data_IF_063179878721
#
_entry.id   IF_063179878721
#
_cell.length_a   1.000
_cell.length_b   1.000
_cell.length_c   1.000
_cell.angle_alpha   90.00
_cell.angle_beta   90.00
_cell.angle_gamma   90.00
#
_symmetry.space_group_name_H-M   'P 1'
#
loop_
_entity.id
_entity.type
_entity.pdbx_description
1 polymer ?
#
# COMPACT_ATOMS: atom_id res chain seq x y z
N UNK A 1 -2.13 3.55 -14.77
CA UNK A 1 -1.61 4.32 -14.15
C UNK A 1 -0.76 5.18 -14.71
N UNK A 2 -0.41 6.44 -14.59
CA UNK A 2 0.05 7.60 -15.48
C UNK A 2 1.53 8.33 -14.40
N UNK A 3 2.51 7.56 -14.67
CA UNK A 3 3.60 7.87 -13.75
C UNK A 3 4.08 9.55 -13.74
N UNK A 4 4.10 9.65 -15.04
CA UNK A 4 4.68 11.59 -15.04
C UNK A 4 3.64 12.33 -14.59
N UNK A 5 2.10 12.31 -14.41
CA UNK A 5 1.32 13.02 -13.59
C UNK A 5 1.59 12.77 -12.23
N UNK A 6 1.81 11.66 -11.51
CA UNK A 6 1.40 11.20 -9.84
C UNK A 6 3.10 11.72 -9.50
N UNK A 7 4.20 11.48 -10.62
CA UNK A 7 5.41 12.67 -10.05
C UNK A 7 4.95 13.49 -9.66
N UNK A 8 4.79 14.86 -10.97
CA UNK A 8 4.41 16.25 -10.50
C UNK A 8 3.61 16.21 -9.46
N UNK A 9 2.37 15.35 -9.22
CA UNK A 9 1.46 15.55 -8.03
C UNK A 9 2.12 15.71 -7.07
N UNK A 10 2.77 14.36 -6.34
CA UNK A 10 3.44 14.11 -5.81
C UNK A 10 4.74 15.31 -5.11
N UNK A 11 5.35 15.72 -6.07
CA UNK A 11 6.29 16.55 -5.92
C UNK A 11 5.76 18.04 -5.29
N UNK A 12 4.86 18.46 -6.23
CA UNK A 12 3.44 19.64 -5.85
C UNK A 12 3.29 19.45 -4.23
N UNK A 13 2.69 18.50 -4.23
CA UNK A 13 2.11 18.65 -2.83
C UNK A 13 3.62 18.24 -1.20
N UNK A 14 4.76 18.19 -2.01
CA UNK A 14 5.85 18.00 -0.54
C UNK A 14 6.41 19.57 -1.01
N UNK A 15 6.50 20.07 -2.20
CA UNK A 15 6.74 21.31 -1.99
C UNK A 15 5.68 22.73 -1.25
N UNK A 16 4.54 22.17 -0.62
CA UNK A 16 3.71 22.65 -0.27
C UNK A 16 4.12 23.02 1.15
N UNK A 17 5.60 21.78 1.83
CA UNK A 17 5.67 21.87 3.37
C UNK A 17 7.01 22.67 3.15
N UNK A 18 7.09 23.88 3.67
CA UNK A 18 8.07 24.68 3.74
C UNK A 18 9.16 24.51 5.42
N UNK A 19 10.09 23.70 5.02
CA UNK A 19 11.02 22.87 6.19
C UNK A 19 12.16 22.85 5.33
N UNK A 20 13.23 23.30 6.41
CA UNK A 20 14.70 22.87 5.86
C UNK A 20 14.66 21.30 5.23
N UNK A 21 15.65 21.52 4.58
CA UNK A 21 16.14 20.05 3.75
C UNK A 21 14.60 19.14 3.26
N UNK A 22 13.79 19.87 2.85
CA UNK A 22 12.81 19.37 1.71
C UNK A 22 13.18 19.23 0.48
N UNK A 23 13.86 20.50 -0.40
CA UNK A 23 14.50 20.27 -1.70
C UNK A 23 15.59 19.35 -1.64
N UNK A 24 16.54 18.98 -0.63
CA UNK A 24 17.42 17.74 -0.75
C UNK A 24 16.87 16.65 -0.65
N UNK A 25 15.68 16.32 0.17
CA UNK A 25 14.74 15.00 0.27
C UNK A 25 14.56 14.56 -0.87
N UNK A 26 13.53 15.90 -1.59
CA UNK A 26 13.20 15.79 -3.05
C UNK A 26 14.47 15.40 -4.18
N UNK A 27 15.31 16.07 -3.77
CA UNK A 27 16.59 15.33 -4.85
C UNK A 27 16.84 14.35 -4.50
N UNK A 28 16.63 14.06 -3.36
CA UNK A 28 17.39 12.26 -3.07
C UNK A 28 16.32 11.13 -4.20
N UNK A 29 14.93 11.70 -3.64
CA UNK A 29 13.83 10.89 -4.45
C UNK A 29 14.20 10.83 -5.29
N UNK A 30 14.27 11.73 -5.75
CA UNK A 30 14.25 11.81 -7.66
C UNK A 30 15.61 11.57 -8.28
N UNK A 31 16.67 11.33 -7.94
CA UNK A 31 18.07 10.99 -8.40
C UNK A 31 18.90 10.29 -8.00
N UNK A 32 18.89 9.96 -6.76
CA UNK A 32 19.34 9.20 -5.80
C UNK A 32 18.56 7.84 -5.50
N UNK A 33 17.04 7.71 -5.73
CA UNK A 33 16.33 6.10 -5.06
C UNK A 33 15.79 5.40 -6.40
N UNK A 34 14.90 4.00 -6.47
CA UNK A 34 14.02 3.97 -7.23
C UNK A 34 12.85 4.06 -7.28
N UNK A 35 12.10 5.16 -6.06
CA UNK A 35 11.19 5.32 -5.67
C UNK A 35 9.56 5.78 -6.53
N UNK A 36 10.06 6.58 -7.60
CA UNK A 36 9.27 6.97 -8.55
C UNK A 36 8.64 5.40 -9.54
N UNK A 37 9.77 4.13 -9.59
CA UNK A 37 9.70 3.28 -10.43
C UNK A 37 9.32 1.58 -9.43
N UNK A 38 9.59 1.91 -8.49
CA UNK A 38 9.39 0.74 -7.28
C UNK A 38 8.11 0.54 -7.15
N UNK A 39 7.91 -1.26 -7.13
CA UNK A 39 6.75 -1.43 -7.04
C UNK A 39 6.42 -1.28 -5.39
N UNK A 40 4.90 -1.67 -4.90
CA UNK A 40 4.81 -1.33 -3.77
C UNK A 40 4.52 -2.85 -2.72
N UNK A 41 4.26 -3.89 -3.68
CA UNK A 41 4.63 -5.04 -2.38
C UNK A 41 5.38 -6.31 -3.86
N UNK A 42 5.80 -7.19 -3.64
CA UNK A 42 6.27 -8.34 -4.28
C UNK A 42 4.87 -9.07 -5.39
N UNK A 43 3.74 -8.98 -4.43
CA UNK A 43 2.88 -10.05 -5.30
C UNK A 43 1.45 -9.38 -5.19
N UNK A 44 1.15 -8.30 -3.99
CA UNK A 44 0.01 -7.71 -4.17
C UNK A 44 0.03 -6.27 -4.35
N UNK A 45 -1.23 -5.93 -4.46
CA UNK A 45 -1.36 -4.40 -4.19
C UNK A 45 -0.08 -3.35 -5.38
N UNK A 46 -0.32 -3.14 -5.88
CA UNK A 46 0.27 -2.39 -7.27
C UNK A 46 2.08 -2.82 -6.98
N UNK A 47 1.70 -4.31 -7.66
CA UNK A 47 2.95 -5.48 -7.61
C UNK A 47 3.67 -5.09 -9.07
N UNK A 48 3.55 -3.44 -9.66
CA UNK A 48 4.03 -2.89 -10.71
C UNK A 48 5.05 -1.79 -10.56
N UNK A 49 5.68 -1.38 -11.93
CA UNK A 49 6.26 -0.21 -11.63
C UNK A 49 6.28 0.94 -11.34
N UNK A 50 6.59 1.70 -10.98
CA UNK A 50 5.79 2.46 -10.16
C UNK A 50 4.74 2.65 -9.03
N UNK A 51 4.35 1.40 -8.48
CA UNK A 51 3.40 0.82 -7.68
C UNK A 51 3.80 1.52 -6.64
N UNK A 52 4.68 2.42 -5.61
CA UNK A 52 5.18 2.81 -4.64
C UNK A 52 4.54 4.05 -4.72
N UNK A 53 5.06 4.65 -5.57
CA UNK A 53 4.51 6.11 -5.60
C UNK A 53 3.02 6.20 -5.93
N UNK A 54 2.18 5.63 -6.61
CA UNK A 54 1.00 5.58 -6.61
C UNK A 54 -0.06 4.80 -5.63
N UNK A 55 0.63 3.91 -4.51
CA UNK A 55 0.61 3.67 -3.25
C UNK A 55 0.52 5.00 -1.95
N UNK A 56 1.40 5.45 -1.97
CA UNK A 56 1.92 6.15 -1.41
C UNK A 56 0.75 7.66 -1.57
N UNK A 57 0.39 7.77 -2.92
CA UNK A 57 -0.59 9.32 -3.63
C UNK A 57 -1.83 8.37 -3.18
N UNK A 58 -2.27 6.96 -2.93
CA UNK A 58 -3.71 7.03 -2.75
C UNK A 58 -3.92 6.71 -0.91
N UNK A 59 -2.88 6.53 0.10
CA UNK A 59 -2.87 6.81 0.98
C UNK A 59 -3.12 8.02 1.20
N UNK A 60 -2.25 9.36 1.06
CA UNK A 60 -2.65 11.23 0.92
C UNK A 60 -3.87 11.10 0.84
N UNK A 61 -4.40 10.28 -0.56
CA UNK A 61 -6.11 10.87 -0.62
C UNK A 61 -7.34 10.04 0.72
N UNK A 62 -6.70 8.88 0.76
CA UNK A 62 -7.54 8.40 2.13
C UNK A 62 -7.63 9.15 3.34
N UNK A 63 -6.62 9.65 3.25
CA UNK A 63 -6.29 10.53 4.66
C UNK A 63 -6.80 11.95 4.29
N UNK A 64 -6.43 12.33 3.24
CA UNK A 64 -7.66 13.98 3.16
C UNK A 64 -8.63 13.41 3.28
N UNK A 65 -9.42 12.70 2.67
CA UNK A 65 -10.67 12.57 3.00
C UNK A 65 -11.22 12.17 4.28
N UNK A 66 -10.52 11.49 5.26
CA UNK A 66 -10.65 11.39 6.67
C UNK A 66 -10.61 12.82 7.01
N UNK A 67 -9.71 13.80 6.67
CA UNK A 67 -9.16 14.96 7.27
C UNK A 67 -10.46 15.49 7.41
N UNK A 68 -11.57 15.60 5.76
CA UNK A 68 -12.24 16.73 5.06
C UNK A 68 -13.83 15.93 5.92
N UNK A 69 -14.18 14.92 6.36
CA UNK A 69 -15.21 14.27 6.70
C UNK A 69 -15.41 14.39 8.00
N UNK A 70 -16.70 15.10 8.16
CA UNK A 70 -17.07 15.55 9.55
C UNK A 70 -17.50 13.82 10.46
N UNK A 71 -16.37 13.99 10.65
CA UNK A 71 -16.00 12.61 11.79
C UNK A 71 -15.40 13.07 13.02
N UNK A 72 -15.14 11.67 13.73
CA UNK A 72 -14.04 11.81 15.08
C UNK A 72 -12.83 12.58 14.11
N UNK A 73 -12.15 12.03 13.05
CA UNK A 73 -11.10 12.57 12.83
C UNK A 73 -10.72 13.44 11.99
N UNK A 74 -11.93 14.62 11.95
CA UNK A 74 -11.71 15.51 11.59
C UNK A 74 -10.78 16.78 12.48
N UNK A 75 -11.30 16.94 13.93
CA UNK A 75 -10.25 17.85 14.85
C UNK A 75 -8.93 16.97 15.11
N UNK A 76 -8.65 15.88 15.15
CA UNK A 76 -7.78 14.79 15.19
C UNK A 76 -6.31 15.29 13.96
N UNK A 77 -7.29 15.41 13.08
CA UNK A 77 -6.00 15.60 11.68
C UNK A 77 -5.74 16.94 11.55
N UNK A 78 -6.71 17.67 11.66
CA UNK A 78 -6.54 19.49 12.20
C UNK A 78 -5.90 19.98 12.45
N UNK A 79 -5.48 19.30 14.11
CA UNK A 79 -4.36 19.41 15.21
C UNK A 79 -2.96 19.05 15.10
N UNK A 80 -3.13 18.15 14.25
CA UNK A 80 -1.79 17.21 13.20
C UNK A 80 -1.17 18.39 12.45
N UNK A 81 -1.64 19.17 12.04
CA UNK A 81 -1.05 20.21 10.84
C UNK A 81 -1.09 19.66 9.76
N UNK A 82 -1.02 20.73 8.90
CA UNK A 82 -1.57 20.44 7.31
C UNK A 82 -0.14 19.60 6.31
N UNK A 83 1.19 20.20 7.31
CA UNK A 83 2.43 19.47 6.78
C UNK A 83 2.76 18.00 7.37
N UNK A 84 2.20 17.35 8.05
CA UNK A 84 2.19 15.90 8.53
C UNK A 84 1.22 15.54 7.73
N UNK A 85 -0.01 15.82 7.25
CA UNK A 85 -0.66 15.26 6.38
C UNK A 85 -0.45 15.01 4.88
N UNK A 86 0.79 15.70 4.64
CA UNK A 86 1.44 15.37 3.29
C UNK A 86 2.34 14.57 3.80
N UNK A 87 3.02 15.06 5.20
CA UNK A 87 4.62 14.26 4.80
C UNK A 87 4.09 12.68 5.23
N UNK A 88 3.54 12.11 6.37
CA UNK A 88 3.25 10.89 6.69
C UNK A 88 2.55 10.07 5.94
N UNK A 89 1.93 10.61 4.50
CA UNK A 89 0.93 9.39 4.07
C UNK A 89 1.79 9.61 2.42
N UNK A 90 3.34 10.56 2.17
CA UNK A 90 3.81 10.41 0.93
C UNK A 90 4.75 9.77 1.31
N UNK A 91 5.55 9.23 2.64
CA UNK A 91 6.65 9.09 3.18
C UNK A 91 6.76 8.38 4.20
N UNK A 92 5.70 7.56 4.62
CA UNK A 92 5.46 6.49 5.19
C UNK A 92 6.55 4.97 5.33
N UNK A 93 6.38 5.21 3.69
CA UNK A 93 6.92 3.48 2.74
C UNK A 93 8.57 4.09 2.55
N UNK A 94 9.21 5.43 2.62
CA UNK A 94 10.24 5.41 1.59
C UNK A 94 11.15 4.46 2.41
N UNK A 95 10.97 3.87 3.25
CA UNK A 95 11.85 2.90 3.70
C UNK A 95 12.48 1.49 2.31
N UNK A 96 11.26 1.31 1.28
CA UNK A 96 11.32 0.28 0.79
C UNK A 96 12.38 1.03 -0.69
N UNK A 97 12.52 2.06 -0.70
CA UNK A 97 13.87 2.70 -1.61
C UNK A 97 14.85 1.83 -1.67
N UNK A 98 14.88 0.91 -3.08
CA UNK A 98 16.20 -0.12 -3.15
C UNK A 98 16.06 -1.10 -2.43
N UNK A 99 14.59 -1.76 -2.03
CA UNK A 99 14.13 -2.61 -1.72
C UNK A 99 14.19 -4.21 -2.19
N UNK A 100 13.44 -3.90 -3.42
CA UNK A 100 13.05 -4.77 -4.56
C UNK A 100 14.27 -4.90 -5.24
N UNK A 101 13.72 -6.37 -5.87
CA UNK A 101 15.17 -6.82 -7.02
C UNK A 101 13.90 -7.63 -8.24
N UNK A 102 14.39 -7.56 -9.29
CA UNK A 102 13.52 -8.11 -10.65
C UNK A 102 14.07 -9.42 -10.37
N UNK A 103 13.71 -10.71 -10.52
CA UNK A 103 13.91 -12.01 -10.70
C UNK A 103 12.41 -13.04 -11.37
N UNK A 104 13.01 -13.96 -11.15
CA UNK A 104 12.32 -14.59 -12.48
C UNK A 104 11.42 -16.14 -11.80
N UNK A 105 10.04 -16.24 -11.68
CA UNK A 105 9.20 -17.57 -11.28
C UNK A 105 8.59 -17.95 -12.51
N UNK A 106 8.30 -19.35 -12.80
CA UNK A 106 8.14 -19.99 -13.81
C UNK A 106 6.64 -20.16 -13.04
N UNK A 107 5.17 -19.67 -13.99
CA UNK A 107 3.87 -19.48 -13.79
C UNK A 107 3.47 -20.34 -14.68
N UNK A 108 2.08 -21.21 -14.36
CA UNK A 108 1.57 -21.69 -15.18
C UNK A 108 1.10 -20.95 -16.64
N UNK A 109 0.77 -21.06 -17.69
CA UNK A 109 -0.27 -19.96 -19.15
C UNK A 109 -0.36 -21.11 -18.88
N UNK A 110 -2.48 -20.82 -19.17
CA UNK A 110 -2.94 -21.31 -20.00
C UNK A 110 -3.75 -20.26 -21.15
N UNK A 111 -2.89 -19.79 -21.54
CA UNK A 111 -3.54 -18.60 -23.11
C UNK A 111 -3.30 -20.07 -24.65
N UNK A 112 -4.55 -19.67 -24.97
CA UNK A 112 -4.62 -20.74 -26.09
C UNK A 112 -3.43 -20.54 -27.39
N UNK A 113 -2.96 -19.08 -27.47
CA UNK A 113 -2.18 -18.80 -27.93
C UNK A 113 -0.87 -19.48 -28.18
N UNK A 114 -0.25 -19.26 -26.95
CA UNK A 114 0.85 -19.62 -26.78
C UNK A 114 1.03 -21.31 -26.24
N UNK A 115 0.26 -21.42 -25.61
CA UNK A 115 0.28 -23.12 -25.67
C UNK A 115 -0.17 -23.80 -26.94
N UNK A 116 -0.73 -23.43 -28.36
CA UNK A 116 -0.92 -23.98 -29.55
C UNK A 116 0.60 -23.29 -30.06
N UNK A 117 1.50 -22.54 -29.55
CA UNK A 117 2.56 -22.33 -30.08
C UNK A 117 3.87 -22.77 -29.88
N UNK A 118 3.66 -23.41 -28.68
CA UNK A 118 4.75 -24.24 -27.72
C UNK A 118 4.50 -25.39 -28.15
N UNK A 119 5.93 -26.38 -28.19
CA UNK A 119 6.17 -27.63 -28.35
C UNK A 119 5.71 -28.56 -28.44
N UNK A 120 4.98 -29.75 -28.52
CA UNK A 120 4.22 -30.62 -28.06
C UNK A 120 4.57 -31.39 -26.83
N UNK A 121 5.69 -31.64 -26.66
CA UNK A 121 6.42 -31.82 -24.77
C UNK A 121 6.68 -30.73 -23.78
N UNK A 122 6.33 -29.96 -24.49
CA UNK A 122 6.28 -28.56 -23.31
C UNK A 122 4.79 -28.39 -22.65
N UNK A 123 3.42 -28.81 -23.67
CA UNK A 123 1.95 -28.74 -23.40
C UNK A 123 1.92 -29.80 -21.71
N UNK A 124 1.34 -29.28 -21.14
CA UNK A 124 0.86 -29.84 -20.37
C UNK A 124 -0.46 -29.85 -19.59
N UNK A 125 -1.28 -30.76 -19.15
CA UNK A 125 -2.47 -30.58 -18.92
C UNK A 125 -3.06 -31.11 -17.15
N UNK A 126 -3.72 -30.29 -16.71
CA UNK A 126 -4.54 -30.56 -15.24
C UNK A 126 -6.37 -30.03 -15.44
N UNK A 127 -6.77 -30.27 -14.29
CA UNK A 127 -8.27 -29.83 -14.48
C UNK A 127 -8.65 -28.56 -14.72
N UNK A 128 -7.84 -27.41 -15.05
CA UNK A 128 -7.89 -26.60 -15.53
C UNK A 128 -7.72 -26.35 -16.95
N UNK A 129 -7.39 -27.57 -17.78
CA UNK A 129 -7.42 -27.11 -19.18
C UNK A 129 -5.72 -27.76 -19.36
N UNK A 130 -5.02 -27.61 -20.94
CA UNK A 130 -3.90 -27.02 -21.02
C UNK A 130 -3.13 -26.40 -21.02
N UNK A 131 -1.70 -26.34 -20.43
CA UNK A 131 -1.02 -25.22 -20.40
C UNK A 131 0.33 -25.40 -20.55
N UNK A 132 1.28 -24.51 -20.39
CA UNK A 132 2.57 -24.36 -20.65
C UNK A 132 3.70 -23.59 -19.40
N UNK A 133 4.49 -23.75 -18.64
CA UNK A 133 5.50 -23.76 -17.72
C UNK A 133 5.96 -21.91 -18.97
N UNK A 134 5.78 -20.77 -17.96
CA UNK A 134 6.12 -19.45 -18.69
C UNK A 134 7.30 -19.25 -17.67
N UNK A 135 8.53 -18.17 -17.95
CA UNK A 135 9.11 -18.20 -17.00
C UNK A 135 8.81 -16.11 -17.40
N UNK A 136 8.45 -15.91 -15.87
CA UNK A 136 8.02 -14.22 -15.76
C UNK A 136 8.58 -13.44 -14.66
N UNK A 137 8.98 -12.24 -15.28
CA UNK A 137 9.68 -11.40 -13.77
C UNK A 137 8.46 -10.94 -12.88
N UNK A 138 9.10 -11.76 -11.39
CA UNK A 138 8.62 -11.16 -10.46
C UNK A 138 9.50 -10.44 -9.55
N UNK A 139 8.44 -9.57 -8.63
CA UNK A 139 9.52 -9.04 -7.75
C UNK A 139 9.89 -9.49 -6.15
N UNK A 140 10.99 -9.42 -5.99
CA UNK A 140 11.62 -10.30 -4.81
C UNK A 140 12.21 -9.02 -3.84
N UNK A 141 11.82 -9.30 -2.23
CA UNK A 141 12.61 -8.76 -1.30
C UNK A 141 13.99 -8.85 -1.35
N UNK A 142 15.34 -7.82 -1.20
CA UNK A 142 16.26 -7.68 -0.86
C UNK A 142 17.17 -6.54 -0.17
N UNK A 143 16.38 -6.68 1.15
CA UNK A 143 16.85 -5.54 2.06
C UNK A 143 17.98 -5.35 2.58
N UNK A 144 18.88 -4.65 1.53
CA UNK A 144 20.36 -4.28 2.49
C UNK A 144 20.60 -3.77 3.78
N UNK A 145 19.72 -3.08 4.14
CA UNK A 145 19.26 -2.42 5.64
C UNK A 145 18.78 -2.68 6.38
N UNK A 146 18.84 -4.10 7.02
CA UNK A 146 17.85 -4.43 7.97
C UNK A 146 17.58 -3.61 9.54
N UNK A 147 16.71 -2.59 9.57
CA UNK A 147 17.05 -1.52 9.89
C UNK A 147 15.49 -1.39 10.92
N UNK A 148 13.98 -1.93 10.25
CA UNK A 148 12.85 -1.90 10.21
C UNK A 148 11.95 -1.43 9.29
N UNK A 149 11.07 -1.52 8.96
CA UNK A 149 10.14 -1.01 8.01
C UNK A 149 9.61 0.56 8.41
N UNK A 150 9.23 0.82 9.06
CA UNK A 150 8.62 2.02 10.01
C UNK A 150 10.16 3.27 10.55
N UNK A 151 11.36 2.33 11.05
CA UNK A 151 12.19 2.87 11.55
C UNK A 151 13.02 3.33 10.41
N UNK A 152 13.39 2.72 9.45
CA UNK A 152 13.47 2.76 8.04
C UNK A 152 13.52 3.90 7.73
N UNK A 153 12.09 4.49 7.30
CA UNK A 153 11.68 5.35 6.66
C UNK A 153 12.01 6.74 7.75
N UNK A 154 11.47 6.60 8.63
CA UNK A 154 12.01 8.22 9.91
C UNK A 154 13.48 8.24 9.64
N UNK A 155 14.63 7.43 9.73
CA UNK A 155 16.08 7.48 9.74
C UNK A 155 15.98 8.04 8.59
N UNK A 156 16.04 7.80 7.18
CA UNK A 156 15.91 8.24 6.05
C UNK A 156 15.16 9.43 5.53
N UNK A 157 14.12 10.10 6.25
CA UNK A 157 14.11 11.23 6.33
C UNK A 157 14.33 12.20 7.10
N UNK A 158 14.94 11.78 8.13
CA UNK A 158 15.72 12.79 9.46
C UNK A 158 16.53 12.82 9.31
N UNK A 159 17.45 12.19 7.75
CA UNK A 159 18.87 12.60 7.66
C UNK A 159 18.46 14.36 6.44
N UNK A 160 17.40 14.37 6.24
CA UNK A 160 17.37 15.72 5.25
C UNK A 160 16.55 16.50 6.18
N UNK A 161 15.44 15.79 6.41
CA UNK A 161 14.30 17.42 7.15
C UNK A 161 13.59 16.78 8.83
N UNK A 162 14.09 17.44 9.65
CA UNK A 162 13.27 17.25 10.97
C UNK A 162 11.88 16.91 10.76
N UNK A 163 11.82 15.41 11.94
CA UNK A 163 10.31 15.46 12.01
C UNK A 163 9.91 15.87 13.29
N UNK A 164 8.55 16.21 13.39
CA UNK A 164 7.96 16.42 14.54
C UNK A 164 7.07 15.21 15.06
N UNK A 165 7.14 15.08 16.71
CA UNK A 165 6.85 13.82 17.43
C UNK A 165 5.87 13.19 16.82
N UNK A 166 4.89 13.72 16.45
CA UNK A 166 3.89 13.25 15.58
C UNK A 166 3.77 12.08 14.76
N UNK A 167 4.75 13.06 13.57
CA UNK A 167 5.18 12.54 12.20
C UNK A 167 5.88 11.38 12.45
N UNK A 168 6.94 11.43 13.66
CA UNK A 168 7.57 10.28 13.80
C UNK A 168 7.35 9.31 13.98
N UNK A 169 6.36 9.11 15.02
CA UNK A 169 5.23 7.88 15.61
C UNK A 169 4.55 7.61 14.28
N UNK A 170 3.92 8.35 13.55
CA UNK A 170 2.74 7.59 12.75
C UNK A 170 3.49 7.54 11.43
N UNK A 171 4.89 7.58 11.23
CA UNK A 171 5.39 6.85 9.81
C UNK A 171 5.84 5.54 10.81
N UNK A 172 6.78 5.80 11.48
CA UNK A 172 7.00 4.36 12.55
C UNK A 172 6.39 3.38 12.57
N UNK A 173 4.49 3.59 13.25
CA UNK A 173 3.66 2.80 13.36
C UNK A 173 3.09 2.66 12.34
N UNK A 174 3.05 3.16 11.19
CA UNK A 174 2.03 3.25 9.95
C UNK A 174 1.32 1.77 9.78
N UNK A 175 2.55 0.41 9.72
CA UNK A 175 1.65 -1.27 9.53
C UNK A 175 0.73 -1.65 10.60
N UNK A 176 0.69 -0.66 11.79
CA UNK A 176 -0.41 -0.89 12.94
C UNK A 176 -0.43 -2.17 13.24
N UNK A 177 -1.59 -3.32 13.47
CA UNK A 177 -1.42 -4.43 13.82
C UNK A 177 -0.84 -5.51 13.26
N UNK A 178 -0.06 -5.26 11.69
CA UNK A 178 0.61 -5.74 11.16
C UNK A 178 2.19 -5.84 11.95
N UNK A 179 2.29 -4.98 13.09
CA UNK A 179 3.81 -5.76 13.93
C UNK A 179 3.55 -6.58 14.51
N UNK A 180 4.70 -7.00 14.54
CA UNK A 180 4.84 -8.64 15.75
C UNK A 180 3.93 -8.27 17.32
N UNK A 181 3.46 -9.34 17.34
CA UNK A 181 2.51 -9.46 19.12
C UNK A 181 3.13 -8.99 20.07
N UNK A 182 4.38 -8.63 20.16
CA UNK A 182 4.85 -8.05 20.94
C UNK A 182 4.87 -6.65 21.60
N UNK A 183 4.96 -6.15 19.80
CA UNK A 183 5.01 -4.71 19.79
C UNK A 183 3.40 -4.08 20.24
N UNK A 184 2.47 -4.68 19.99
CA UNK A 184 1.62 -3.98 20.56
C UNK A 184 0.64 -3.34 21.23
N UNK A 185 1.12 -4.12 22.79
CA UNK A 185 1.35 -2.56 23.69
C UNK A 185 1.70 -1.58 23.41
N UNK A 186 3.07 -1.26 23.25
CA UNK A 186 3.63 -0.11 22.85
C UNK A 186 3.14 0.38 21.94
N UNK A 187 2.63 -0.29 20.69
CA UNK A 187 1.47 0.60 19.76
C UNK A 187 0.55 1.27 20.21
N UNK A 188 -0.54 0.31 21.02
CA UNK A 188 -1.60 1.15 21.91
C UNK A 188 -1.33 2.26 22.81
N UNK A 189 0.07 2.45 23.10
CA UNK A 189 0.29 3.54 23.93
C UNK A 189 0.69 4.57 22.88
N UNK A 190 1.30 4.49 22.36
CA UNK A 190 1.62 5.13 20.70
C UNK A 190 0.15 5.96 20.06
N UNK A 191 -0.34 4.71 19.47
CA UNK A 191 -1.68 5.21 19.29
C UNK A 191 -2.23 6.37 20.19
N UNK A 192 -2.75 5.96 21.74
CA UNK A 192 -3.35 6.68 22.55
C UNK A 192 -2.45 8.29 22.77
N UNK A 193 -1.27 8.28 22.40
CA UNK A 193 -0.30 9.33 22.33
C UNK A 193 -0.30 10.70 21.14
N UNK A 194 -0.87 9.63 19.72
CA UNK A 194 -0.31 10.27 18.78
C UNK A 194 -1.44 9.36 17.85
N UNK A 195 -2.65 9.59 18.20
CA UNK A 195 -3.64 9.52 17.03
C UNK A 195 -3.83 9.47 15.69
N UNK A 196 -3.09 10.90 15.07
CA UNK A 196 -2.22 10.34 14.14
C UNK A 196 -2.14 8.94 13.04
N UNK A 197 -1.28 8.12 14.02
CA UNK A 197 -1.02 6.61 14.05
C UNK A 197 -2.13 5.65 13.16
N UNK A 198 -3.43 5.88 14.22
CA UNK A 198 -4.21 5.46 13.57
C UNK A 198 -4.83 5.23 12.46
N UNK A 199 -5.06 7.05 12.16
CA UNK A 199 -5.39 7.59 11.01
C UNK A 199 -5.00 7.20 9.59
N UNK A 200 -3.46 7.08 9.78
CA UNK A 200 -2.42 6.55 8.96
C UNK A 200 -2.12 5.32 8.50
N UNK A 201 -2.60 4.78 9.74
CA UNK A 201 -2.67 2.73 9.46
C UNK A 201 -4.09 2.40 8.63
N UNK A 202 -5.79 3.31 9.27
CA UNK A 202 -6.52 3.03 8.31
C UNK A 202 -6.46 3.26 6.85
N UNK A 203 -6.09 4.72 6.52
CA UNK A 203 -5.62 5.00 5.57
C UNK A 203 -4.69 4.16 4.36
N UNK A 204 -3.76 3.86 5.13
CA UNK A 204 -2.56 2.71 4.28
C UNK A 204 -3.78 1.52 3.73
N UNK A 205 -4.75 0.98 4.51
CA UNK A 205 -5.62 -0.42 4.85
C UNK A 205 -6.11 -0.24 3.47
N UNK A 206 -6.68 1.25 3.65
CA UNK A 206 -7.82 1.11 2.62
C UNK A 206 -7.54 1.36 1.41
N UNK A 207 -6.02 2.28 1.12
CA UNK A 207 -5.26 2.32 -0.34
C UNK A 207 -5.22 0.84 -0.68
N UNK A 208 -4.44 -0.40 0.17
CA UNK A 208 -3.95 -1.62 -0.14
C UNK A 208 -5.43 -2.25 -0.42
N UNK A 209 -6.49 -2.25 0.93
CA UNK A 209 -7.70 -3.25 0.41
C UNK A 209 -8.69 -2.99 -0.44
N UNK A 210 -9.09 -1.34 -0.64
CA UNK A 210 -10.25 -1.08 -1.10
C UNK A 210 -9.59 -0.45 -2.33
N UNK A 211 -8.93 0.47 -2.95
CA UNK A 211 -8.22 0.81 -4.24
C UNK A 211 -7.33 0.35 -4.95
N UNK A 212 -6.34 -0.95 -4.29
CA UNK A 212 -5.82 -1.42 -5.13
C UNK A 212 -5.56 -2.80 -5.67
N UNK A 213 -5.43 -2.93 -6.85
CA UNK A 213 -5.28 -3.99 -7.58
C UNK A 213 -4.00 -4.60 -7.53
N UNK A 214 -3.98 -6.01 -7.85
CA UNK A 214 -2.55 -6.55 -8.24
C UNK A 214 -0.98 -5.58 -9.20
N UNK A 215 -1.87 -4.58 -10.41
CA UNK A 215 -1.07 -4.18 -11.03
C UNK A 215 -1.62 -2.86 -11.34
N UNK A 216 -2.69 -2.05 -11.08
CA UNK A 216 -3.53 -1.00 -10.74
C UNK A 216 -4.15 -0.70 -9.83
N UNK A 217 -4.75 0.11 -10.14
CA UNK A 217 -6.51 0.87 -9.10
C UNK A 217 -7.23 0.56 -9.42
N UNK A 218 -7.95 -0.32 -8.74
CA UNK A 218 -9.79 -0.89 -9.20
C UNK A 218 -10.19 -0.26 -9.68
N UNK A 219 -11.14 -0.66 -10.72
CA UNK A 219 -11.92 -0.19 -11.51
C UNK A 219 -13.40 0.32 -10.91
N UNK A 220 -14.00 -0.04 -9.28
CA UNK A 220 -15.07 0.71 -9.24
C UNK A 220 -14.76 2.14 -8.56
N UNK A 221 -13.52 2.74 -9.06
CA UNK A 221 -13.34 4.15 -8.34
C UNK A 221 -13.28 5.00 -9.35
N UNK A 222 -14.03 4.70 -10.70
CA UNK A 222 -14.21 5.16 -11.65
C UNK A 222 -15.78 5.67 -11.32
N UNK A 223 -16.61 6.75 -12.49
CA UNK A 223 -17.89 7.04 -12.16
C UNK A 223 -18.69 6.09 -13.14
N UNK A 224 -18.15 5.05 -13.67
CA UNK A 224 -18.63 4.35 -14.16
C UNK A 224 -18.30 2.86 -13.49
N UNK A 225 -17.43 2.35 -12.62
CA UNK A 225 -17.25 1.58 -11.49
C UNK A 225 -17.74 1.49 -10.28
N UNK A 226 -18.17 2.74 -10.11
CA UNK A 226 -18.92 3.28 -8.21
C UNK A 226 -20.80 2.70 -9.22
N UNK A 227 -21.03 2.91 -10.63
CA UNK A 227 -22.39 2.38 -10.84
C UNK A 227 -22.45 0.64 -10.79
N UNK A 228 -21.60 -0.14 -10.90
CA UNK A 228 -21.46 -1.26 -11.24
C UNK A 228 -21.09 -1.87 -9.47
N UNK A 229 -20.43 -1.38 -8.88
CA UNK A 229 -19.89 -1.91 -7.15
C UNK A 229 -21.81 -1.58 -6.67
N UNK A 230 -23.04 -0.86 -6.64
CA UNK A 230 -23.67 -1.24 -6.27
C UNK A 230 -24.85 -2.34 -6.60
N UNK A 231 -24.04 -3.25 -8.05
CA UNK A 231 -25.10 -4.15 -8.22
C UNK A 231 -24.50 -5.36 -8.18
N UNK A 232 -23.26 -5.54 -7.92
CA UNK A 232 -22.43 -6.91 -7.60
C UNK A 232 -21.12 -7.06 -6.85
N UNK A 233 -21.52 -8.21 -5.74
CA UNK A 233 -20.33 -8.67 -5.03
C UNK A 233 -19.61 -8.34 -4.12
N UNK A 234 -20.07 -7.22 -3.27
CA UNK A 234 -19.22 -6.61 -1.89
C UNK A 234 -19.06 -7.17 -0.74
N UNK A 235 -20.19 -8.44 -0.31
CA UNK A 235 -19.95 -8.89 0.92
C UNK A 235 -20.68 -9.94 1.11
N UNK A 236 -20.27 -11.63 1.02
CA UNK A 236 -20.40 -12.44 0.87
C UNK A 236 -20.78 -13.17 2.35
N UNK A 237 -22.07 -12.48 2.86
CA UNK A 237 -22.38 -13.00 4.11
C UNK A 237 -22.94 -14.76 4.10
N UNK A 238 -22.50 -15.52 4.57
CA UNK A 238 -22.63 -16.79 5.28
C UNK A 238 -23.17 -16.53 6.65
N UNK A 239 -24.53 -16.13 6.28
CA UNK A 239 -25.01 -16.06 8.20
C UNK A 239 -24.57 -17.81 8.72
N UNK A 240 -24.36 -17.77 10.44
CA UNK A 240 -23.72 -18.84 10.76
C UNK A 240 -25.02 -19.37 10.85
N UNK A 241 -25.49 -20.78 10.48
CA UNK A 241 -26.77 -21.80 11.08
C UNK A 241 -26.56 -21.75 12.52
N UNK A 242 -27.88 -21.72 12.66
CA UNK A 242 -28.68 -21.28 14.11
C UNK A 242 -28.20 -22.96 14.35
N UNK A 243 -27.26 -23.13 15.62
CA UNK A 243 -28.23 -24.34 16.77
C UNK A 243 -29.30 -24.56 17.03
N UNK A 244 -29.80 -25.54 16.01
CA UNK A 244 -31.29 -26.22 15.95
C UNK A 244 -31.30 -27.46 17.19
N UNK A 245 -31.46 -27.17 18.75
CA UNK A 245 -31.60 -27.58 19.58
C UNK A 245 -32.61 -28.55 19.68
N UNK A 246 -32.34 -30.15 18.96
CA UNK A 246 -33.58 -30.63 18.83
C UNK A 246 -33.43 -31.38 20.55
N UNK A 247 -34.04 -30.65 21.46
CA UNK A 247 -34.61 -31.13 22.79
C UNK A 247 -35.56 -32.13 22.05
N UNK A 248 -35.30 -33.78 22.13
CA UNK A 248 -36.12 -34.85 21.94
C UNK A 248 -36.82 -34.84 23.58
N UNK A 249 -37.83 -33.91 23.92
CA UNK A 249 -38.56 -34.71 24.98
C UNK A 249 -38.82 -36.44 24.68
N UNK A 250 -38.35 -36.81 26.12
CA UNK A 250 -38.93 -37.98 26.55
C UNK A 250 -40.09 -38.18 27.45
#
# INVERSE_FOLDING_TARGET
>A
MNRQENVKKFEELLSQVDREGMPQLLEYIRDKSDFYTAPASTRFHLSTEGGLLQHSLNVYECLQRKAQADTVWHDILTAAGKDALIICPLLHDLCKTHFYKIDFKNQKTYDPEKVKAAERWQVKKDNAGAFIWESVPCYTVDDRVPYGHGEKSVMMIEQFMRLTGPERFAIRWHMGFSEPKELHLQLTQAMSKYPLILALHEADQEASTLLEDEKDNRAWLTDEGRTQAGQSEGCDFQEAEAIGGEATAE
#
